data_IF_095328551366
#
_entry.id   IF_095328551366
#
_cell.length_a   1.000
_cell.length_b   1.000
_cell.length_c   1.000
_cell.angle_alpha   90.00
_cell.angle_beta   90.00
_cell.angle_gamma   90.00
#
_symmetry.space_group_name_H-M   'P 1'
#
loop_
_entity.id
_entity.type
_entity.pdbx_description
1 polymer ?
#
# COMPACT_ATOMS: atom_id res chain seq x y z
N UNK A 1 -19.93 29.55 22.84
CA UNK A 1 -20.56 29.14 21.23
C UNK A 1 -19.63 28.01 21.38
N UNK A 2 -21.51 27.49 21.08
CA UNK A 2 -21.32 25.99 20.43
C UNK A 2 -21.24 26.24 19.75
N UNK A 3 -19.81 24.81 19.67
CA UNK A 3 -19.29 24.43 18.54
C UNK A 3 -20.01 23.32 17.69
N UNK A 4 -20.70 23.01 17.06
CA UNK A 4 -21.89 22.16 16.68
C UNK A 4 -20.82 21.15 16.23
N UNK A 5 -21.29 19.95 17.43
CA UNK A 5 -20.84 18.94 17.30
C UNK A 5 -20.75 17.87 15.89
N UNK A 6 -19.90 17.63 15.93
CA UNK A 6 -19.68 17.02 14.00
C UNK A 6 -20.12 15.58 14.43
N UNK A 7 -20.88 14.98 13.43
CA UNK A 7 -21.54 14.14 13.04
C UNK A 7 -20.82 12.93 12.52
N UNK A 8 -21.40 12.31 13.92
CA UNK A 8 -20.69 10.42 14.02
C UNK A 8 -21.14 9.61 12.72
N UNK A 9 -20.12 9.23 12.32
CA UNK A 9 -20.22 8.46 11.32
C UNK A 9 -20.84 6.94 11.63
N UNK A 10 -20.18 6.08 12.82
CA UNK A 10 -21.19 5.30 12.84
C UNK A 10 -22.44 5.19 14.36
N UNK A 11 -23.23 5.71 13.96
CA UNK A 11 -24.09 6.17 15.28
C UNK A 11 -24.36 4.91 16.07
N UNK A 12 -24.69 4.38 17.25
CA UNK A 12 -24.91 4.23 18.11
C UNK A 12 -23.86 2.84 18.74
N UNK A 13 -22.51 2.90 17.79
CA UNK A 13 -21.26 2.23 18.66
C UNK A 13 -20.67 3.39 19.65
N UNK A 14 -19.96 2.52 20.53
CA UNK A 14 -19.28 3.24 21.55
C UNK A 14 -18.22 3.86 21.07
N UNK A 15 -17.51 5.03 21.77
CA UNK A 15 -16.00 5.41 21.83
C UNK A 15 -15.21 4.06 21.67
N UNK A 16 -14.39 3.82 20.98
CA UNK A 16 -13.34 2.69 20.73
C UNK A 16 -12.76 2.27 21.92
N UNK A 17 -12.39 1.46 22.82
CA UNK A 17 -11.89 0.89 23.72
C UNK A 17 -10.41 1.15 23.17
N UNK A 18 -9.25 1.12 24.27
CA UNK A 18 -8.03 0.82 23.93
C UNK A 18 -7.22 -0.03 23.51
N UNK A 19 -8.11 -1.41 23.85
CA UNK A 19 -7.83 -2.64 23.09
C UNK A 19 -8.17 -2.57 21.45
N UNK A 20 -9.52 -2.57 21.11
CA UNK A 20 -10.16 -2.10 19.94
C UNK A 20 -8.81 -1.28 19.06
N UNK A 21 -8.74 0.05 19.47
CA UNK A 21 -7.27 0.72 19.06
C UNK A 21 -6.30 0.21 18.35
N UNK A 22 -5.93 -0.51 19.41
CA UNK A 22 -4.73 -1.29 19.27
C UNK A 22 -4.70 -2.35 18.38
N UNK A 23 -5.63 -3.15 18.17
CA UNK A 23 -6.22 -4.30 17.33
C UNK A 23 -6.04 -3.28 16.00
N UNK A 24 -6.86 -2.40 15.49
CA UNK A 24 -6.54 -1.56 14.07
C UNK A 24 -5.15 -1.08 13.88
N UNK A 25 -4.30 -0.99 14.48
CA UNK A 25 -2.92 -0.57 14.73
C UNK A 25 -2.19 -1.87 14.31
N UNK A 26 -2.58 -2.85 15.19
CA UNK A 26 -1.64 -3.88 14.68
C UNK A 26 -2.09 -4.51 13.40
N UNK A 27 -3.30 -4.44 12.84
CA UNK A 27 -4.42 -4.69 11.64
C UNK A 27 -3.06 -3.89 10.56
N UNK A 28 -3.21 -2.61 10.63
CA UNK A 28 -2.20 -1.71 9.59
C UNK A 28 -0.81 -1.63 9.92
N UNK A 29 -0.02 -2.34 10.74
CA UNK A 29 1.31 -2.62 10.65
C UNK A 29 1.44 -4.48 10.06
N UNK A 30 0.45 -5.34 10.31
CA UNK A 30 0.62 -6.38 9.37
C UNK A 30 0.69 -6.77 8.37
N UNK A 31 -0.13 -5.45 7.25
CA UNK A 31 0.04 -5.58 5.67
C UNK A 31 1.41 -5.31 5.41
N UNK A 32 2.27 -5.85 4.41
CA UNK A 32 1.17 -6.81 3.52
C UNK A 32 1.47 -7.93 3.99
N UNK A 33 2.12 -8.44 5.30
CA UNK A 33 2.61 -9.85 5.57
C UNK A 33 1.40 -10.94 5.91
N UNK A 34 0.57 -10.27 6.02
CA UNK A 34 -1.11 -10.92 6.22
C UNK A 34 -1.82 -12.01 4.68
N UNK A 35 -0.34 -11.46 3.61
CA UNK A 35 -0.61 -12.23 1.98
C UNK A 35 0.53 -12.85 1.44
N UNK A 36 0.43 -13.68 0.82
CA UNK A 36 1.92 -14.37 -0.22
C UNK A 36 1.66 -13.49 -1.20
N UNK A 37 0.32 -13.46 -1.70
CA UNK A 37 -0.09 -12.77 -2.65
C UNK A 37 -1.38 -11.77 -2.78
N UNK A 38 -1.65 -10.97 -3.52
CA UNK A 38 -3.00 -10.50 -3.69
C UNK A 38 -3.54 -9.95 -5.26
N UNK A 39 -4.48 -10.08 -5.61
CA UNK A 39 -5.21 -9.53 -6.62
C UNK A 39 -5.80 -8.31 -6.45
N UNK A 40 -5.66 -7.12 -6.94
CA UNK A 40 -6.58 -6.01 -6.30
C UNK A 40 -7.16 -5.15 -7.51
N UNK A 41 -7.93 -4.57 -7.41
CA UNK A 41 -8.91 -3.68 -8.23
C UNK A 41 -8.28 -1.97 -7.67
N UNK A 42 -8.13 -1.13 -8.57
CA UNK A 42 -7.84 0.33 -8.22
C UNK A 42 -8.47 1.14 -8.99
N UNK A 43 -9.69 2.25 -8.63
CA UNK A 43 -10.42 3.51 -9.25
C UNK A 43 -8.80 4.45 -9.32
N UNK A 44 -8.05 4.99 -10.08
CA UNK A 44 -6.99 5.36 -9.86
C UNK A 44 -7.47 7.17 -10.10
N UNK A 45 -7.06 8.07 -9.25
CA UNK A 45 -7.70 9.01 -9.17
C UNK A 45 -7.08 9.95 -10.21
N UNK A 46 -7.26 11.26 -10.89
CA UNK A 46 -7.16 11.95 -11.96
C UNK A 46 -5.60 12.49 -11.75
N UNK A 47 -5.45 12.82 -10.68
CA UNK A 47 -4.32 13.55 -9.89
C UNK A 47 -2.82 12.50 -9.69
N UNK A 48 -3.08 11.14 -9.59
CA UNK A 48 -2.07 10.28 -9.45
C UNK A 48 -2.10 9.21 -11.25
N UNK A 49 -3.24 9.92 -12.16
CA UNK A 49 -2.86 8.91 -13.34
C UNK A 49 -1.88 9.53 -14.12
N UNK A 50 -1.41 8.37 -14.68
CA UNK A 50 -0.09 8.83 -15.83
C UNK A 50 -1.23 8.15 -17.44
N UNK A 51 -1.42 8.92 -18.17
CA UNK A 51 -1.97 8.19 -18.98
C UNK A 51 -1.09 7.78 -19.98
N UNK A 52 0.13 8.82 -20.50
CA UNK A 52 1.45 8.33 -20.78
C UNK A 52 1.60 6.80 -21.07
N UNK A 53 1.55 5.76 -19.76
CA UNK A 53 2.24 4.68 -19.94
C UNK A 53 0.67 3.81 -19.54
N UNK A 54 -0.76 4.57 -19.65
CA UNK A 54 -1.33 3.59 -19.55
C UNK A 54 -2.02 3.14 -18.15
N UNK A 55 -1.59 4.77 -17.15
CA UNK A 55 -2.03 4.32 -15.64
C UNK A 55 -3.25 5.13 -15.25
N UNK A 56 -4.23 4.62 -16.21
CA UNK A 56 -5.20 5.30 -15.31
C UNK A 56 -6.67 4.66 -15.18
N UNK A 57 -7.40 5.28 -14.52
CA UNK A 57 -9.15 4.96 -14.83
C UNK A 57 -8.99 3.32 -13.84
N UNK A 58 -9.88 2.31 -13.91
CA UNK A 58 -9.31 1.82 -13.33
C UNK A 58 -8.76 0.07 -13.49
N UNK A 59 -7.79 -0.16 -12.72
CA UNK A 59 -6.85 -0.81 -13.34
C UNK A 59 -6.60 -2.53 -11.87
N UNK A 60 -6.73 -3.21 -12.68
CA UNK A 60 -6.26 -4.50 -11.82
C UNK A 60 -4.88 -5.40 -11.61
N UNK A 61 -4.66 -5.15 -10.57
CA UNK A 61 -3.29 -5.66 -9.91
C UNK A 61 -2.77 -7.08 -9.06
N UNK A 62 -2.36 -7.78 -10.03
CA UNK A 62 -1.68 -9.13 -9.14
C UNK A 62 -0.03 -8.16 -8.84
N UNK A 63 0.25 -8.78 -7.80
CA UNK A 63 1.40 -8.52 -6.37
C UNK A 63 1.66 -9.39 -6.35
N UNK A 64 2.92 -10.00 -6.20
CA UNK A 64 3.57 -11.80 -5.10
C UNK A 64 4.76 -10.91 -3.94
N UNK A 65 3.97 -10.83 -2.58
CA UNK A 65 4.63 -9.91 -2.32
C UNK A 65 5.16 -8.53 -1.98
N UNK A 66 6.93 -8.48 -2.38
CA UNK A 66 7.27 -7.66 -2.49
C UNK A 66 8.43 -7.60 -3.91
N UNK A 67 8.02 -8.90 -4.57
CA UNK A 67 9.26 -9.34 -5.21
C UNK A 67 8.66 -9.43 -6.91
N UNK A 68 7.70 -9.03 -6.72
CA UNK A 68 6.69 -9.00 -8.55
C UNK A 68 5.24 -8.48 -8.53
N UNK A 69 4.69 -7.74 -9.28
CA UNK A 69 4.05 -7.33 -10.16
C UNK A 69 3.68 -7.60 -11.43
N UNK A 70 1.96 -7.02 -11.98
CA UNK A 70 2.07 -7.39 -12.57
C UNK A 70 0.89 -6.38 -13.23
N UNK A 71 0.16 -5.42 -14.06
CA UNK A 71 -0.91 -4.52 -14.03
C UNK A 71 -1.70 -4.65 -15.59
N UNK A 72 -3.15 -4.25 -15.25
CA UNK A 72 -3.70 -4.54 -16.59
C UNK A 72 -4.55 -3.09 -16.49
N UNK A 73 -5.30 -3.05 -17.63
CA UNK A 73 -5.99 -1.92 -17.65
C UNK A 73 -7.20 -2.67 -18.03
N UNK A 74 -8.62 -1.46 -17.47
CA UNK A 74 -9.97 -2.32 -17.73
C UNK A 74 -9.98 -2.82 -19.04
N UNK A 75 -9.90 -2.63 -19.97
CA UNK A 75 -9.92 -3.41 -21.39
C UNK A 75 -8.77 -5.07 -21.03
N UNK A 76 -8.20 -5.54 -20.09
CA UNK A 76 -7.35 -6.55 -19.76
C UNK A 76 -5.96 -6.35 -20.26
N UNK A 77 -5.79 -5.45 -20.91
CA UNK A 77 -4.36 -4.89 -22.03
C UNK A 77 -3.05 -4.62 -20.55
N UNK A 78 -1.94 -5.52 -20.72
CA UNK A 78 -0.96 -5.44 -19.86
C UNK A 78 -0.29 -4.22 -19.60
N UNK A 79 -0.06 -3.01 -18.64
CA UNK A 79 -0.05 -1.80 -18.62
C UNK A 79 1.47 -1.46 -18.04
N UNK A 80 1.53 -2.62 -17.35
CA UNK A 80 2.79 -2.54 -16.75
C UNK A 80 3.68 -3.85 -15.75
N UNK A 81 4.31 -4.03 -15.62
CA UNK A 81 5.04 -5.47 -15.46
C UNK A 81 6.47 -4.95 -14.53
N UNK A 82 6.84 -5.82 -13.23
CA UNK A 82 8.28 -5.92 -13.21
C UNK A 82 8.42 -6.71 -11.85
N UNK A 83 9.34 -7.42 -12.07
CA UNK A 83 9.77 -8.41 -11.00
C UNK A 83 11.46 -7.80 -10.59
N UNK A 84 10.93 -8.03 -9.52
CA UNK A 84 12.97 -7.79 -8.65
C UNK A 84 13.21 -9.59 -8.28
N UNK A 85 14.38 -9.69 -9.05
CA UNK A 85 15.24 -10.61 -8.30
C UNK A 85 15.22 -10.65 -7.07
N UNK A 86 14.49 -10.94 -5.80
CA UNK A 86 15.52 -10.80 -4.76
C UNK A 86 17.18 -11.60 -4.66
N UNK A 87 17.88 -10.77 -5.33
CA UNK A 87 19.44 -10.88 -5.01
C UNK A 87 20.05 -11.24 -4.26
N UNK A 88 20.63 -12.28 -3.75
CA UNK A 88 20.20 -13.33 -2.48
C UNK A 88 19.55 -13.85 -1.64
N UNK A 89 19.23 -14.74 -2.09
CA UNK A 89 18.83 -15.92 -1.31
C UNK A 89 20.07 -17.00 -1.36
N UNK A 90 21.59 -15.90 -1.65
CA UNK A 90 22.84 -16.68 -1.70
C UNK A 90 23.40 -16.21 -0.14
N UNK A 91 23.38 -17.64 0.54
CA UNK A 91 24.54 -17.17 1.53
C UNK A 91 26.03 -16.35 1.26
N UNK A 92 25.64 -15.45 1.70
CA UNK A 92 26.75 -14.43 1.97
C UNK A 92 27.75 -13.01 0.95
N UNK A 93 27.07 -11.70 1.03
CA UNK A 93 28.38 -11.11 0.99
C UNK A 93 28.36 -10.10 2.06
N UNK A 94 29.13 -9.91 2.95
CA UNK A 94 29.31 -8.43 3.51
C UNK A 94 30.22 -7.79 2.63
N UNK A 95 29.47 -6.56 2.14
CA UNK A 95 30.20 -5.08 1.62
C UNK A 95 29.81 -4.35 2.58
N UNK A 96 31.03 -4.25 3.16
CA UNK A 96 31.26 -2.96 3.65
C UNK A 96 31.13 -1.41 3.46
N UNK A 97 29.70 -0.67 3.44
CA UNK A 97 29.25 0.42 4.16
C UNK A 97 28.92 0.57 5.35
N UNK A 98 28.70 2.05 6.08
CA UNK A 98 28.24 1.73 7.69
C UNK A 98 26.67 1.31 7.39
N UNK A 99 26.58 0.38 6.39
CA UNK A 99 25.09 -0.16 6.30
C UNK A 99 24.73 -1.70 6.82
N UNK A 100 26.53 -2.37 7.10
CA UNK A 100 26.63 -3.54 7.15
C UNK A 100 26.52 -4.18 8.55
N UNK A 101 26.21 -3.45 9.66
CA UNK A 101 25.55 -3.80 10.56
C UNK A 101 23.96 -4.13 11.06
N UNK A 102 23.47 -3.56 10.02
CA UNK A 102 22.20 -3.23 10.42
C UNK A 102 22.22 -5.18 9.77
N UNK A 103 21.32 -6.17 10.60
CA UNK A 103 20.43 -7.00 10.08
C UNK A 103 19.64 -7.66 8.84
N UNK A 104 20.56 -8.20 7.88
CA UNK A 104 19.36 -8.31 7.01
C UNK A 104 18.08 -8.54 7.71
N UNK A 105 16.99 -8.03 6.80
CA UNK A 105 15.58 -8.20 7.22
C UNK A 105 14.45 -9.78 7.44
N UNK A 106 16.02 -10.87 6.88
CA UNK A 106 15.40 -12.25 7.60
C UNK A 106 15.93 -12.12 9.15
N UNK A 107 16.42 -11.72 9.81
CA UNK A 107 17.19 -12.28 11.24
C UNK A 107 16.52 -11.00 12.05
N UNK A 108 15.78 -10.45 11.48
CA UNK A 108 14.92 -9.91 12.58
C UNK A 108 13.15 -9.97 12.61
N UNK A 109 12.80 -10.81 13.39
CA UNK A 109 11.38 -11.65 12.99
C UNK A 109 10.56 -10.51 13.95
N UNK A 110 9.11 -10.15 12.95
CA UNK A 110 8.28 -9.50 13.59
C UNK A 110 7.61 -10.32 14.60
N UNK A 111 7.46 -9.31 15.86
CA UNK A 111 6.64 -9.71 17.53
C UNK A 111 5.19 -9.58 17.18
N UNK A 112 4.20 -10.57 17.61
CA UNK A 112 3.20 -10.89 17.09
C UNK A 112 2.37 -10.70 18.50
N UNK A 113 1.23 -10.14 18.09
CA UNK A 113 -0.15 -10.11 19.38
C UNK A 113 -0.42 -11.60 19.75
N UNK A 114 -1.20 -11.98 20.70
CA UNK A 114 -2.31 -12.97 20.47
C UNK A 114 -3.13 -13.44 19.54
N UNK A 115 -3.34 -12.36 18.17
CA UNK A 115 -3.87 -12.49 17.09
C UNK A 115 -3.64 -12.85 16.20
N UNK A 116 -1.90 -13.18 16.23
CA UNK A 116 -1.10 -12.87 15.04
C UNK A 116 -0.69 -12.09 14.07
N UNK A 117 -1.25 -10.49 15.11
CA UNK A 117 -1.06 -9.83 14.77
C UNK A 117 0.56 -9.02 14.27
N UNK A 118 0.84 -8.26 13.68
CA UNK A 118 2.69 -7.64 13.90
C UNK A 118 2.22 -6.61 15.24
N UNK A 119 2.78 -6.66 16.03
CA UNK A 119 2.81 -5.86 17.58
C UNK A 119 4.23 -4.62 17.12
N UNK A 120 5.38 -5.00 16.51
CA UNK A 120 6.54 -4.57 16.08
C UNK A 120 7.16 -5.16 14.69
N UNK A 121 7.05 -3.94 14.36
CA UNK A 121 8.05 -4.55 12.93
C UNK A 121 9.25 -4.17 12.79
N UNK A 122 9.66 -5.15 11.77
CA UNK A 122 11.10 -5.11 11.42
C UNK A 122 11.18 -4.05 10.72
N UNK A 123 12.63 -3.26 10.58
CA UNK A 123 13.22 -2.36 9.32
C UNK A 123 13.48 -2.84 8.05
N UNK A 124 12.34 -2.67 7.62
CA UNK A 124 12.59 -2.76 6.24
C UNK A 124 12.18 -1.85 5.02
N UNK A 125 12.90 -2.00 3.95
CA UNK A 125 12.32 -0.74 2.52
C UNK A 125 10.80 -1.43 2.18
N UNK A 126 10.27 -0.64 1.67
CA UNK A 126 8.81 -0.45 1.82
C UNK A 126 8.37 -1.61 0.55
N UNK A 127 7.92 -1.08 -0.51
CA UNK A 127 7.85 -1.61 -1.67
C UNK A 127 8.99 -1.53 -3.15
N UNK A 128 9.91 -0.73 -2.26
CA UNK A 128 11.12 0.01 -3.02
C UNK A 128 11.06 0.74 -4.20
N UNK A 129 10.21 0.61 -4.75
CA UNK A 129 9.27 1.45 -6.39
C UNK A 129 9.25 -0.34 -6.72
N UNK A 130 8.69 -1.16 -6.55
CA UNK A 130 8.01 -2.16 -7.25
C UNK A 130 6.56 -1.62 -7.73
N UNK A 131 6.11 -0.54 -7.73
CA UNK A 131 4.46 -0.25 -7.27
C UNK A 131 4.88 0.80 -8.89
N UNK A 132 3.81 0.91 -9.56
CA UNK A 132 4.03 2.16 -10.56
C UNK A 132 3.40 3.29 -10.03
N UNK A 133 2.51 3.41 -9.40
CA UNK A 133 2.22 4.27 -8.94
C UNK A 133 2.10 4.61 -7.19
N UNK A 134 3.12 5.93 -6.85
CA UNK A 134 3.73 5.83 -5.46
C UNK A 134 2.56 5.18 -4.22
N UNK A 135 1.12 6.50 -4.43
CA UNK A 135 0.52 6.35 -3.84
C UNK A 135 -0.51 5.12 -3.36
N UNK A 136 -0.14 3.78 -4.04
CA UNK A 136 -0.35 2.58 -3.91
C UNK A 136 0.84 2.21 -2.56
N UNK A 137 1.68 2.57 -2.04
CA UNK A 137 2.02 2.19 -1.50
C UNK A 137 1.38 2.66 -0.03
N UNK A 138 1.03 3.64 0.79
CA UNK A 138 0.31 4.00 1.45
C UNK A 138 -1.11 2.96 1.52
N UNK A 139 -1.59 2.78 0.39
CA UNK A 139 -2.80 1.82 0.87
C UNK A 139 -2.38 0.28 0.90
N UNK A 140 -1.39 -0.32 0.36
CA UNK A 140 -1.30 -1.46 0.58
C UNK A 140 -0.30 -1.55 1.79
N UNK A 141 0.36 -0.78 1.92
CA UNK A 141 1.11 -0.80 3.68
C UNK A 141 0.86 0.15 4.22
N UNK A 142 -0.36 0.15 4.94
CA UNK A 142 -0.66 1.16 5.67
C UNK A 142 -0.19 1.62 7.57
N UNK A 143 1.32 0.88 7.43
CA UNK A 143 1.84 1.78 8.74
C UNK A 143 1.97 2.59 9.21
N UNK A 144 1.38 3.91 8.44
CA UNK A 144 1.55 4.95 8.97
C UNK A 144 0.88 5.40 9.90
N UNK A 145 -0.23 5.02 9.86
CA UNK A 145 -1.89 4.70 10.71
C UNK A 145 -1.17 4.47 12.24
N UNK A 146 -0.22 3.43 12.59
CA UNK A 146 0.34 2.63 13.50
C UNK A 146 1.63 2.84 14.19
N UNK A 147 2.99 3.28 12.92
CA UNK A 147 4.29 3.47 13.61
C UNK A 147 4.82 2.03 13.50
N UNK A 148 6.05 2.12 13.35
CA UNK A 148 7.13 0.76 13.44
C UNK A 148 6.91 0.34 14.89
N UNK A 149 6.58 1.23 16.08
CA UNK A 149 7.11 0.02 17.24
C UNK A 149 5.55 0.17 18.14
N UNK A 150 5.43 -0.62 19.10
CA UNK A 150 4.06 -0.71 19.92
C UNK A 150 4.51 0.98 20.89
N UNK A 151 4.17 1.90 21.14
CA UNK A 151 3.94 2.87 21.62
C UNK A 151 3.91 2.47 23.01
N UNK A 152 4.54 3.27 23.93
CA UNK A 152 4.67 2.87 25.68
C UNK A 152 2.93 3.07 25.79
N UNK A 153 2.18 2.05 26.73
CA UNK A 153 0.48 2.33 27.37
C UNK A 153 0.31 3.57 28.50
N UNK A 154 1.56 4.06 28.72
CA UNK A 154 1.82 5.09 29.59
C UNK A 154 1.75 6.27 29.16
N UNK A 155 2.24 6.75 28.15
CA UNK A 155 2.56 7.79 27.37
C UNK A 155 0.86 8.06 26.39
N UNK A 156 0.33 9.19 26.88
CA UNK A 156 -1.26 9.33 25.87
C UNK A 156 -0.65 9.81 24.61
N UNK A 157 0.42 10.54 23.72
CA UNK A 157 1.12 11.17 23.23
C UNK A 157 1.70 10.34 21.91
N UNK A 158 1.88 9.31 22.34
CA UNK A 158 3.36 8.29 21.50
C UNK A 158 2.45 7.90 20.05
N UNK A 159 1.00 8.02 19.85
CA UNK A 159 0.42 7.08 18.67
C UNK A 159 0.33 8.27 17.62
N UNK A 160 1.00 7.67 16.30
CA UNK A 160 1.11 8.36 15.15
C UNK A 160 -0.71 9.37 14.87
N UNK A 161 -1.76 8.56 14.94
CA UNK A 161 -3.25 8.58 14.76
C UNK A 161 -4.00 8.78 15.85
N UNK A 162 -4.89 9.41 15.98
CA UNK A 162 -6.22 9.36 17.07
C UNK A 162 -7.25 8.92 16.48
N UNK A 163 -7.75 8.06 16.57
CA UNK A 163 -9.18 6.98 16.54
C UNK A 163 -10.17 7.52 17.47
N UNK A 164 -11.35 8.29 16.49
CA UNK A 164 -12.43 8.91 16.90
C UNK A 164 -13.31 7.92 17.33
N UNK A 165 -13.41 7.06 15.81
CA UNK A 165 -14.88 6.20 15.87
C UNK A 165 -14.15 5.03 15.13
N UNK A 166 -14.68 3.79 15.74
CA UNK A 166 -14.04 2.15 15.21
C UNK A 166 -15.27 1.30 14.82
N UNK A 167 -15.50 0.69 13.68
CA UNK A 167 -16.49 -0.42 13.79
C UNK A 167 -16.27 -1.17 12.35
N UNK A 168 -16.38 -2.77 12.87
CA UNK A 168 -16.35 -3.74 12.03
C UNK A 168 -17.63 -3.68 10.91
N UNK A 169 -17.23 -4.02 10.03
CA UNK A 169 -18.02 -3.68 8.82
C UNK A 169 -18.19 -4.46 7.59
N UNK A 170 -19.14 -4.72 7.01
CA UNK A 170 -18.89 -5.92 5.39
C UNK A 170 -18.31 -4.56 4.49
N UNK A 171 -17.33 -4.66 3.53
CA UNK A 171 -16.75 -3.41 2.77
C UNK A 171 -16.96 -4.28 1.40
N UNK A 172 -17.51 -4.75 0.27
CA UNK A 172 -17.39 -5.17 -1.14
C UNK A 172 -17.34 -6.84 -0.84
N UNK A 173 -18.23 -7.26 0.05
CA UNK A 173 -18.56 -8.70 0.42
C UNK A 173 -17.31 -9.00 1.67
N UNK A 174 -16.43 -8.09 1.84
CA UNK A 174 -15.06 -8.67 2.57
C UNK A 174 -15.65 -8.18 3.97
N UNK A 175 -14.96 -9.08 5.17
CA UNK A 175 -15.07 -8.27 7.06
C UNK A 175 -13.85 -7.20 6.53
N UNK A 176 -14.29 -5.68 6.93
CA UNK A 176 -13.05 -5.03 7.26
C UNK A 176 -13.64 -4.21 8.79
N UNK A 177 -12.25 -3.56 9.09
CA UNK A 177 -12.34 -2.82 10.07
C UNK A 177 -11.97 -1.11 9.74
N UNK A 178 -13.51 -0.27 9.81
CA UNK A 178 -13.45 1.06 9.28
C UNK A 178 -13.32 1.96 10.71
N UNK A 179 -12.64 3.02 10.36
CA UNK A 179 -11.61 3.76 11.42
C UNK A 179 -12.36 5.38 10.88
N UNK A 180 -12.66 6.64 11.71
CA UNK A 180 -12.67 7.68 11.76
C UNK A 180 -11.27 8.30 12.52
N UNK A 181 -10.31 8.84 11.83
CA UNK A 181 -9.51 9.12 11.99
C UNK A 181 -8.56 10.89 12.36
N UNK A 182 -7.28 11.11 12.87
CA UNK A 182 -6.85 12.68 13.06
C UNK A 182 -5.45 11.93 12.57
N UNK A 183 -4.57 12.85 12.24
CA UNK A 183 -3.21 12.94 12.53
C UNK A 183 -2.91 13.39 13.86
N UNK A 184 -1.76 12.51 14.70
CA UNK A 184 -1.19 12.97 15.83
C UNK A 184 0.15 13.76 15.61
N UNK A 185 0.90 14.03 16.90
CA UNK A 185 1.59 14.75 16.71
C UNK A 185 2.95 13.81 16.18
N UNK A 186 2.96 12.97 16.43
CA UNK A 186 4.00 11.95 15.95
C UNK A 186 3.75 11.57 14.39
N UNK A 187 2.61 11.77 13.65
CA UNK A 187 1.93 11.25 12.56
C UNK A 187 2.99 11.62 11.55
N UNK A 188 4.09 10.73 10.89
CA UNK A 188 4.50 10.69 10.07
C UNK A 188 4.06 10.00 8.54
N UNK A 189 3.68 10.54 7.24
CA UNK A 189 3.48 9.53 6.08
C UNK A 189 4.66 9.33 5.39
N UNK A 190 4.01 7.61 4.72
CA UNK A 190 5.24 7.26 4.29
C UNK A 190 5.16 8.03 3.02
N UNK A 191 4.23 8.40 2.45
CA UNK A 191 4.20 9.04 1.10
C UNK A 191 3.83 10.64 1.35
N UNK A 192 4.98 11.48 1.77
CA UNK A 192 4.04 13.15 1.56
C UNK A 192 2.97 13.41 0.80
N UNK A 193 2.63 13.05 -0.91
CA UNK A 193 1.98 13.63 -1.60
C UNK A 193 0.53 12.52 -1.57
N UNK A 194 0.72 11.91 -0.92
CA UNK A 194 -0.45 11.12 -0.33
C UNK A 194 -0.71 10.16 0.94
N UNK A 195 -0.89 11.31 1.78
CA UNK A 195 -1.01 10.92 3.21
C UNK A 195 -2.35 10.02 3.45
N UNK A 196 -2.78 8.52 3.82
CA UNK A 196 -3.69 8.82 4.14
C UNK A 196 -4.85 9.32 5.40
N UNK A 197 -4.05 10.60 6.43
CA UNK A 197 -4.58 11.06 6.93
C UNK A 197 -4.33 12.25 7.17
N UNK A 198 -4.40 13.41 6.42
CA UNK A 198 -3.66 14.36 5.90
C UNK A 198 -3.93 15.40 7.34
N UNK A 199 -3.05 16.22 7.38
CA UNK A 199 -2.55 17.15 8.78
C UNK A 199 -3.90 17.77 8.42
N UNK A 200 -4.63 17.88 9.95
CA UNK A 200 -5.59 18.62 10.38
C UNK A 200 -7.07 17.75 9.58
N UNK A 201 -7.00 17.17 9.08
CA UNK A 201 -7.88 16.47 8.25
C UNK A 201 -8.39 15.31 9.25
N UNK A 202 -10.14 15.02 9.02
CA UNK A 202 -11.25 13.88 9.36
C UNK A 202 -10.94 13.20 8.54
N UNK A 203 -10.60 11.76 8.73
CA UNK A 203 -10.49 10.98 7.42
C UNK A 203 -11.22 9.26 8.48
N UNK A 204 -11.87 9.15 6.93
CA UNK A 204 -12.53 7.62 7.28
C UNK A 204 -11.11 6.92 6.28
N UNK A 205 -11.19 5.73 6.97
CA UNK A 205 -10.42 4.38 6.26
C UNK A 205 -11.03 2.97 6.95
N UNK A 206 -10.86 2.02 5.45
CA UNK A 206 -11.63 0.96 6.09
C UNK A 206 -10.42 -0.07 5.45
N UNK A 207 -9.89 -0.40 6.21
CA UNK A 207 -8.66 -1.91 6.45
C UNK A 207 -9.60 -3.36 6.04
N UNK A 208 -9.06 -3.92 5.22
CA UNK A 208 -9.48 -5.44 5.22
C UNK A 208 -8.95 -5.83 6.20
N UNK A 209 -10.19 -7.00 6.80
CA UNK A 209 -9.46 -7.51 8.08
C UNK A 209 -8.37 -8.99 8.12
N UNK A 210 -8.68 -9.56 7.11
CA UNK A 210 -7.82 -10.78 6.26
C UNK A 210 -6.37 -10.03 5.69
N UNK A 211 -6.03 -9.02 5.12
CA UNK A 211 -4.87 -8.83 4.54
C UNK A 211 -4.39 -7.66 5.20
N UNK A 212 -5.29 -6.77 6.04
CA UNK A 212 -4.50 -5.29 6.11
C UNK A 212 -4.44 -4.38 5.41
N UNK A 213 -4.63 -4.22 4.60
CA UNK A 213 -4.82 -3.30 3.06
C UNK A 213 -5.96 -2.18 3.38
N UNK A 214 -5.66 -1.11 2.84
CA UNK A 214 -6.60 0.00 2.87
C UNK A 214 -7.23 -0.15 1.86
N UNK A 215 -8.74 -0.59 1.80
CA UNK A 215 -9.68 -0.51 0.77
C UNK A 215 -10.47 0.76 0.37
N UNK A 216 -10.32 1.88 1.62
CA UNK A 216 -10.86 2.95 0.93
C UNK A 216 -10.23 4.52 2.05
N UNK A 217 -9.88 5.03 1.44
CA UNK A 217 -9.78 6.42 2.06
C UNK A 217 -10.87 7.37 1.56
N UNK A 218 -10.97 8.11 2.64
CA UNK A 218 -12.05 9.36 2.25
C UNK A 218 -12.30 10.30 3.42
N UNK A 219 -11.24 11.68 3.07
CA UNK A 219 -11.55 12.61 4.02
C UNK A 219 -12.59 13.18 3.63
N UNK A 220 -13.60 13.13 4.97
CA UNK A 220 -14.59 13.72 5.62
C UNK A 220 -14.91 15.17 5.92
N UNK A 221 -13.82 15.76 6.64
CA UNK A 221 -13.34 17.29 7.06
C UNK A 221 -11.62 17.65 6.40
N UNK A 222 -11.73 19.22 5.79
CA UNK A 222 -10.64 19.25 6.09
C UNK A 222 -10.10 20.56 6.09
N UNK A 223 -9.08 21.24 6.74
CA UNK A 223 -8.88 22.84 6.89
C UNK A 223 -9.30 23.38 5.78
N UNK A 224 -9.99 24.58 6.17
CA UNK A 224 -9.65 25.48 4.62
C UNK A 224 -8.99 26.06 3.99
N UNK A 225 -8.57 26.03 2.68
CA UNK A 225 -7.38 26.63 2.03
C UNK A 225 -6.64 25.11 1.47
N UNK A 226 -6.97 24.08 2.14
CA UNK A 226 -5.87 22.79 1.56
C UNK A 226 -6.60 22.00 0.26
N UNK A 227 -5.60 22.05 -0.82
CA UNK A 227 -6.44 20.88 -2.05
C UNK A 227 -6.87 19.98 -0.93
N UNK A 228 -8.29 19.67 -2.35
CA UNK A 228 -9.06 18.44 -1.82
C UNK A 228 -7.91 17.17 -1.61
N UNK A 229 -7.89 16.16 -0.85
CA UNK A 229 -7.45 15.34 -1.25
C UNK A 229 -8.36 14.26 -1.90
N UNK A 230 -7.85 13.19 -2.84
CA UNK A 230 -9.03 12.41 -3.72
C UNK A 230 -9.35 11.35 -2.55
N UNK A 231 -10.27 10.31 -3.08
CA UNK A 231 -10.40 9.35 -2.52
C UNK A 231 -9.77 8.18 -3.62
N UNK A 232 -9.46 7.47 -1.91
CA UNK A 232 -8.38 6.19 -2.55
C UNK A 232 -9.53 5.53 -2.54
N UNK A 233 -9.38 4.41 -3.34
CA UNK A 233 -10.35 2.89 -3.28
C UNK A 233 -9.62 1.57 -3.95
N UNK A 234 -9.55 0.88 -3.10
CA UNK A 234 -9.12 -0.58 -3.91
C UNK A 234 -9.96 -1.48 -3.25
N UNK A 235 -10.53 -2.57 -4.18
CA UNK A 235 -10.85 -4.34 -4.39
C UNK A 235 -9.82 -4.78 -4.18
N UNK A 236 -10.11 -5.63 -3.01
CA UNK A 236 -9.47 -6.82 -3.07
C UNK A 236 -10.04 -8.33 -3.73
N UNK A 237 -9.69 -8.78 -4.86
CA UNK A 237 -10.48 -9.62 -5.83
C UNK A 237 -9.94 -11.09 -5.01
N UNK A 238 -8.91 -11.36 -4.72
CA UNK A 238 -8.13 -12.52 -3.80
C UNK A 238 -6.99 -12.53 -3.54
N UNK A 239 -6.75 -13.31 -2.59
CA UNK A 239 -5.31 -13.50 -1.84
C UNK A 239 -4.31 -15.09 -1.41
N UNK A 240 -3.44 -15.10 -1.28
CA UNK A 240 -3.08 -16.04 -1.42
C UNK A 240 -3.32 -16.87 -2.33
N UNK A 241 -3.04 -16.78 -3.36
CA UNK A 241 -3.55 -17.22 -4.83
C UNK A 241 -2.11 -17.79 -5.48
N UNK A 242 -2.16 -18.92 -6.11
CA UNK A 242 -1.07 -19.52 -6.93
C UNK A 242 -0.59 -18.58 -8.13
N UNK A 243 0.39 -17.55 -8.37
CA UNK A 243 0.85 -17.11 -10.00
C UNK A 243 1.65 -17.71 -10.32
N UNK A 244 1.79 -18.06 -11.17
CA UNK A 244 3.24 -18.14 -12.54
C UNK A 244 3.55 -17.29 -12.49
N UNK A 245 5.24 -17.35 -12.83
CA UNK A 245 5.99 -16.17 -13.08
C UNK A 245 6.04 -15.74 -14.54
N UNK A 246 5.34 -16.39 -15.13
CA UNK A 246 5.25 -15.84 -16.68
C UNK A 246 4.09 -14.59 -16.53
N UNK A 247 3.47 -14.25 -15.46
CA UNK A 247 2.69 -13.69 -15.41
C UNK A 247 3.50 -11.90 -14.92
N UNK A 248 4.69 -11.83 -14.33
CA UNK A 248 5.67 -11.00 -13.99
C UNK A 248 6.61 -11.02 -15.04
N UNK A 249 7.05 -11.92 -15.74
CA UNK A 249 7.94 -11.64 -16.52
C UNK A 249 7.34 -11.28 -17.96
N UNK A 250 8.43 -10.33 -18.42
CA UNK A 250 8.02 -9.73 -19.98
C UNK A 250 8.72 -11.10 -20.63
N UNK A 251 7.91 -11.38 -21.41
CA UNK A 251 8.56 -12.44 -22.56
C UNK A 251 9.78 -12.29 -23.02
N UNK A 252 10.89 -13.36 -22.58
CA UNK A 252 12.25 -13.49 -23.21
C UNK A 252 11.92 -13.25 -25.03
N UNK A 253 12.59 -12.16 -25.74
CA UNK A 253 12.10 -12.26 -26.76
C UNK A 253 12.98 -13.53 -27.22
N UNK A 254 11.88 -14.57 -27.82
CA UNK A 254 11.80 -15.85 -28.47
C UNK A 254 12.99 -15.26 -29.62
N UNK A 255 14.42 -15.97 -29.65
CA UNK A 255 15.29 -15.84 -30.58
C UNK A 255 14.57 -15.57 -31.89
N UNK A 256 13.83 -15.05 -32.73
CA UNK A 256 13.58 -15.00 -34.16
C UNK A 256 14.02 -15.55 -35.28
N UNK A 257 13.75 -16.63 -35.26
CA UNK A 257 14.22 -17.32 -36.34
C UNK A 257 15.52 -16.69 -37.09
N UNK A 258 16.78 -16.57 -36.90
CA UNK A 258 18.06 -16.19 -37.36
C UNK A 258 17.99 -15.84 -39.00
N UNK A 259 17.39 -16.51 -39.70
CA UNK A 259 17.15 -16.76 -41.15
C UNK A 259 16.09 -15.72 -41.38
N UNK A 260 15.26 -14.82 -41.20
CA UNK A 260 14.95 -13.20 -41.44
C UNK A 260 15.85 -12.39 -41.34
N UNK A 261 16.44 -11.73 -42.63
CA UNK A 261 17.53 -10.32 -42.41
C UNK A 261 16.86 -9.35 -41.76
N UNK A 262 17.58 -8.47 -40.74
CA UNK A 262 16.25 -7.51 -40.28
C UNK A 262 16.88 -6.21 -41.09
N UNK A 263 15.63 -5.81 -41.79
CA UNK A 263 16.03 -4.98 -43.49
C UNK A 263 16.17 -3.94 -42.55
N UNK A 264 17.76 -3.20 -42.89
CA UNK A 264 18.40 -1.80 -42.71
C UNK A 264 17.75 -1.10 -43.39
N UNK A 265 16.99 0.03 -42.62
CA UNK A 265 16.47 1.32 -43.42
C UNK A 265 17.63 1.99 -44.15
N UNK A 266 18.15 1.81 -45.48
CA UNK A 266 18.91 2.97 -45.99
C UNK A 266 18.51 4.05 -45.86
N UNK A 267 18.88 4.84 -45.26
CA UNK A 267 18.50 6.16 -45.65
C UNK A 267 18.78 7.13 -47.03
N UNK A 268 17.52 7.40 -47.70
CA UNK A 268 17.26 7.98 -49.15
C UNK A 268 18.61 8.89 -48.83
N UNK A 269 19.60 8.62 -49.57
CA UNK A 269 20.09 10.40 -50.10
C UNK A 269 19.29 11.37 -50.71
N UNK A 270 19.65 12.39 -49.67
CA UNK A 270 19.00 13.37 -50.03
C UNK A 270 19.69 13.84 -51.12
N UNK A 271 19.17 14.26 -52.46
CA UNK A 271 19.26 14.83 -53.73
C UNK A 271 19.31 16.28 -53.74
N UNK A 272 20.45 16.74 -53.93
CA UNK A 272 20.60 18.45 -53.89
C UNK A 272 20.24 18.59 -55.09
#
# INVERSE_FOLDING_TARGET
MDVPAVPLLFPGQSAPESAARRRFRALARSAPWLSTSLQFQVQVPGEYAKPEDGLEGTLTAIIRQREAIAVRSADGQLVYQQEKFTADRSRGYVAATNSSWKLPASLTSPVYTSDQLILRRPDISGFNGLLPLEHWESMLDPVELAGTEPASHDLAFDHPTYIHELAEITHDGRPALAAVLTAGHTYQPTLASAPLVPEGARTLLVLDLATGVCLNRRVLAAPSGMPPAPELSLQVLAHNEYYIDSLFTAPAPTLTDVRAPIPWELRSERRS
#
